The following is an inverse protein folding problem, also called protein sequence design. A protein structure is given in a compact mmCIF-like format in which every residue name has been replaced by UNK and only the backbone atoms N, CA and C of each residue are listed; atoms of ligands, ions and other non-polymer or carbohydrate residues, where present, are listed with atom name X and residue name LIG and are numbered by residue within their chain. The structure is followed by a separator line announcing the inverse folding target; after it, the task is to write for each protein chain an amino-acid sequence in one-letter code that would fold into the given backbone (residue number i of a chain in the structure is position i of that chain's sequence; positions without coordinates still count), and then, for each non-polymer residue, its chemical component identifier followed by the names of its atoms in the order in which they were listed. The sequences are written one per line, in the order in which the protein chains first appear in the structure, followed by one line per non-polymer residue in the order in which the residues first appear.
data_IF_066767779055
#
_entry.id   IF_066767779055
#
_cell.length_a   1.000
_cell.length_b   1.000
_cell.length_c   1.000
_cell.angle_alpha   90.00
_cell.angle_beta   90.00
_cell.angle_gamma   90.00
#
_symmetry.space_group_name_H-M   'P 1'
#
loop_
_entity.id
_entity.type
_entity.pdbx_description
1 polymer ?
#
# COMPACT_ATOMS: atom_id res chain seq x y z
N UNK A 1 10.15 10.02 -15.58
CA UNK A 1 9.79 10.86 -14.64
C UNK A 1 10.84 12.43 -14.54
N UNK A 2 12.01 12.31 -15.43
CA UNK A 2 13.03 13.25 -15.28
C UNK A 2 12.62 14.18 -16.56
N UNK A 3 12.07 14.04 -17.59
CA UNK A 3 11.73 15.07 -18.68
C UNK A 3 11.80 16.50 -18.57
N UNK A 4 10.73 16.87 -17.26
CA UNK A 4 10.87 18.05 -16.88
C UNK A 4 12.43 18.68 -16.44
N UNK A 5 12.77 17.93 -15.54
CA UNK A 5 14.04 18.09 -14.58
C UNK A 5 15.48 18.51 -16.19
N UNK A 6 15.70 17.67 -16.60
CA UNK A 6 16.25 17.28 -18.10
C UNK A 6 16.09 18.73 -18.93
N UNK A 7 14.99 18.68 -19.30
CA UNK A 7 14.46 20.18 -19.90
C UNK A 7 15.27 21.43 -19.39
N UNK A 8 14.84 21.65 -17.95
CA UNK A 8 15.26 22.47 -17.32
C UNK A 8 16.88 23.19 -17.46
N UNK A 9 17.43 21.72 -17.12
CA UNK A 9 18.74 22.31 -17.29
C UNK A 9 19.41 22.48 -18.32
N UNK A 10 19.27 21.72 -19.80
CA UNK A 10 19.21 22.23 -21.07
C UNK A 10 18.74 23.61 -21.31
N UNK A 11 18.25 24.15 -20.93
CA UNK A 11 17.75 25.65 -20.88
C UNK A 11 18.55 26.51 -19.61
N UNK A 12 19.94 25.76 -19.42
CA UNK A 12 20.56 26.72 -18.25
C UNK A 12 19.96 27.03 -17.22
N UNK A 13 18.88 26.52 -16.17
CA UNK A 13 18.53 26.92 -15.25
C UNK A 13 18.68 25.77 -14.02
N UNK A 14 19.02 26.29 -13.12
CA UNK A 14 20.10 25.67 -12.21
C UNK A 14 18.69 24.77 -11.35
N UNK A 15 18.14 23.22 -11.48
CA UNK A 15 17.65 22.98 -10.77
C UNK A 15 18.08 21.89 -10.30
N UNK A 16 18.02 21.74 -8.75
CA UNK A 16 18.23 20.46 -7.66
C UNK A 16 16.75 19.73 -7.57
N UNK A 17 16.92 18.28 -7.46
CA UNK A 17 16.22 17.27 -7.33
C UNK A 17 16.50 16.70 -5.56
N UNK A 18 15.95 17.15 -4.82
CA UNK A 18 16.27 16.59 -3.02
C UNK A 18 14.81 15.24 -3.06
N UNK A 19 15.29 14.09 -3.01
CA UNK A 19 14.48 13.01 -2.71
C UNK A 19 14.76 12.39 -0.68
N UNK A 20 14.47 12.47 0.11
CA UNK A 20 14.29 12.13 1.40
C UNK A 20 14.12 10.99 1.18
N UNK A 21 15.44 9.75 0.82
CA UNK A 21 15.14 8.22 1.17
C UNK A 21 14.48 7.83 2.90
N UNK A 22 13.73 7.90 3.21
CA UNK A 22 13.65 7.48 4.42
C UNK A 22 13.41 5.68 4.18
N UNK A 23 14.43 5.27 4.98
CA UNK A 23 14.35 3.55 4.92
C UNK A 23 13.47 3.22 5.83
N UNK A 24 13.04 3.81 6.90
CA UNK A 24 11.88 3.74 8.01
C UNK A 24 11.04 3.99 8.07
N UNK A 25 10.60 4.83 7.43
CA UNK A 25 9.12 5.75 7.01
C UNK A 25 7.90 5.14 6.60
N UNK A 26 7.92 3.51 6.26
CA UNK A 26 7.55 3.21 5.38
C UNK A 26 5.89 2.64 6.04
N UNK A 27 4.55 3.18 5.65
CA UNK A 27 3.63 2.22 5.73
C UNK A 27 3.89 0.66 6.20
N UNK A 28 3.23 0.35 7.28
CA UNK A 28 2.97 -1.13 7.19
C UNK A 28 1.54 -1.52 6.33
N UNK A 29 1.57 -2.35 5.71
CA UNK A 29 -0.21 -3.10 5.62
C UNK A 29 -1.49 -2.60 5.95
N UNK A 30 -1.00 -3.04 7.76
CA UNK A 30 -2.08 -3.30 8.18
C UNK A 30 -2.60 -1.93 8.67
N UNK A 31 -1.58 -0.88 8.24
CA UNK A 31 -2.00 0.26 8.52
C UNK A 31 -2.91 1.45 8.03
N UNK A 32 -3.11 0.71 6.42
CA UNK A 32 -4.25 0.70 5.97
C UNK A 32 -6.15 0.45 6.38
N UNK A 33 -6.27 -0.65 7.36
CA UNK A 33 -6.76 -1.04 7.84
C UNK A 33 -8.23 0.17 8.77
N UNK A 34 -9.09 0.06 8.66
CA UNK A 34 -10.37 1.32 9.96
C UNK A 34 -9.28 0.93 11.12
N UNK A 35 -9.69 1.96 11.61
CA UNK A 35 -8.69 1.90 12.92
C UNK A 35 -9.46 1.11 14.24
N UNK A 36 -10.64 0.69 14.13
CA UNK A 36 -11.29 -0.66 15.19
C UNK A 36 -10.47 -1.96 14.54
N UNK A 37 -10.28 -2.07 13.28
CA UNK A 37 -9.77 -3.15 12.57
C UNK A 37 -8.36 -3.42 13.54
N UNK A 38 -7.92 -2.46 13.19
CA UNK A 38 -6.41 -2.34 14.08
C UNK A 38 -6.25 -2.24 15.75
N UNK A 39 -7.57 -1.81 16.39
CA UNK A 39 -7.25 -2.25 17.73
C UNK A 39 -6.75 -3.14 18.29
N UNK A 40 -5.94 -3.61 19.33
CA UNK A 40 -5.57 -4.83 20.40
C UNK A 40 -4.76 -5.38 19.13
N UNK A 41 -3.71 -4.83 18.12
CA UNK A 41 -2.57 -4.83 17.92
C UNK A 41 -2.53 -6.12 16.90
N UNK A 42 -1.49 -6.59 16.32
CA UNK A 42 -1.37 -7.38 14.99
C UNK A 42 -1.90 -8.47 15.59
N UNK A 43 -1.82 -9.42 16.38
CA UNK A 43 -2.33 -10.75 16.77
C UNK A 43 -4.16 -10.34 16.71
N UNK A 44 -4.79 -9.48 17.08
CA UNK A 44 -6.08 -9.15 16.82
C UNK A 44 -6.44 -8.98 15.35
N UNK A 45 -5.36 -8.43 14.64
CA UNK A 45 -5.90 -7.94 13.41
C UNK A 45 -5.85 -9.13 12.48
N UNK A 46 -4.57 -10.29 12.53
CA UNK A 46 -4.79 -11.51 12.22
C UNK A 46 -5.94 -12.32 12.22
N UNK A 47 -6.95 -12.73 13.61
CA UNK A 47 -8.05 -12.84 13.87
C UNK A 47 -9.09 -12.47 13.36
N UNK A 48 -8.93 -10.92 13.26
CA UNK A 48 -10.13 -10.52 12.62
C UNK A 48 -10.63 -10.95 10.77
N UNK A 49 -8.73 -10.97 10.27
CA UNK A 49 -8.80 -10.86 8.70
C UNK A 49 -8.77 -13.20 8.55
N UNK A 50 -9.16 -13.53 9.60
CA UNK A 50 -9.97 -14.44 9.02
C UNK A 50 -11.39 -14.56 8.51
N UNK A 51 -12.18 -13.55 9.38
CA UNK A 51 -13.19 -13.97 9.18
C UNK A 51 -13.84 -13.13 7.83
N UNK A 52 -14.26 -13.85 7.40
CA UNK A 52 -14.57 -13.28 5.61
C UNK A 52 -15.57 -12.29 5.89
N UNK A 53 -16.67 -11.88 6.57
CA UNK A 53 -17.61 -11.06 6.96
C UNK A 53 -16.92 -9.72 7.33
N UNK A 54 -16.03 -9.84 8.05
CA UNK A 54 -14.80 -8.89 8.48
C UNK A 54 -14.36 -8.39 7.97
N UNK A 55 -13.81 -8.98 6.74
CA UNK A 55 -13.26 -9.10 5.16
C UNK A 55 -14.06 -7.72 4.76
N UNK A 56 -14.69 -8.38 4.20
CA UNK A 56 -16.19 -7.08 3.48
C UNK A 56 -16.22 -6.17 3.91
N UNK A 57 -16.13 -6.18 5.42
CA UNK A 57 -16.73 -5.11 6.22
C UNK A 57 -15.60 -4.04 6.20
N UNK A 58 -14.28 -4.48 6.15
CA UNK A 58 -12.94 -3.85 6.36
C UNK A 58 -13.12 -3.03 4.58
N UNK A 59 -13.50 -3.78 3.49
CA UNK A 59 -13.15 -3.54 2.32
C UNK A 59 -14.18 -2.43 1.77
N UNK A 60 -15.51 -2.41 2.30
CA UNK A 60 -16.35 -1.73 2.17
C UNK A 60 -16.28 0.00 3.16
N UNK A 61 -15.83 -0.40 4.05
CA UNK A 61 -15.29 1.05 4.70
C UNK A 61 -13.80 1.66 4.14
N UNK A 62 -12.97 1.08 3.35
CA UNK A 62 -12.29 2.02 2.89
C UNK A 62 -12.54 2.16 1.60
N UNK A 63 -13.66 1.65 0.98
CA UNK A 63 -14.23 2.18 -0.31
C UNK A 63 -14.96 3.12 -0.21
N UNK A 64 -15.90 3.39 0.97
CA UNK A 64 -16.78 4.29 1.13
C UNK A 64 -16.16 5.69 2.03
N UNK A 65 -15.18 5.19 2.68
CA UNK A 65 -14.14 6.25 3.21
C UNK A 65 -14.93 7.35 4.16
N UNK A 66 -16.04 6.96 4.73
CA UNK A 66 -16.95 7.96 5.52
C UNK A 66 -15.73 8.31 6.90
N UNK A 67 -14.66 7.33 7.36
CA UNK A 67 -14.14 8.05 8.39
C UNK A 67 -12.67 7.59 7.57
N UNK A 68 -11.71 8.75 7.11
CA UNK A 68 -10.67 9.03 6.06
C UNK A 68 -9.59 8.77 6.98
N UNK A 69 -8.85 7.61 6.56
CA UNK A 69 -7.47 7.91 6.94
C UNK A 69 -6.22 8.49 6.27
N UNK A 70 -5.21 8.06 6.66
CA UNK A 70 -3.78 8.46 6.51
C UNK A 70 -4.03 8.78 4.85
N UNK A 71 -2.77 9.74 4.08
CA UNK A 71 -3.79 9.64 2.60
C UNK A 71 -3.04 8.26 2.02
N UNK A 72 -2.19 7.46 2.21
CA UNK A 72 -1.72 6.24 1.63
C UNK A 72 -3.33 5.22 1.48
N UNK A 73 -3.65 5.60 2.10
CA UNK A 73 -5.59 4.72 1.92
C UNK A 73 -6.11 5.02 0.56
N UNK A 74 -6.02 5.76 0.29
CA UNK A 74 -6.32 6.58 -1.02
C UNK A 74 -6.10 5.64 -2.30
N UNK A 75 -4.74 5.03 -2.00
CA UNK A 75 -4.13 4.23 -3.04
C UNK A 75 -5.43 2.54 -3.01
N UNK A 76 -5.42 2.48 -1.92
CA UNK A 76 -6.15 1.42 -1.87
C UNK A 76 -7.85 1.42 -2.20
N UNK A 77 -8.21 2.86 -1.53
CA UNK A 77 -9.54 3.05 -1.96
C UNK A 77 -9.78 3.18 -3.45
N UNK A 78 -8.98 3.77 -4.20
CA UNK A 78 -8.77 3.71 -5.84
C UNK A 78 -8.45 2.75 -6.37
N UNK A 79 -8.31 1.80 -6.15
CA UNK A 79 -7.46 0.48 -6.41
C UNK A 79 -6.13 0.42 -7.35
N UNK A 80 -5.17 1.42 -6.96
CA UNK A 80 -3.88 2.06 -7.29
C UNK A 80 -3.12 0.86 -6.98
N UNK A 81 -3.49 -0.66 -7.17
CA UNK A 81 -2.61 -1.73 -6.66
C UNK A 81 -1.15 -1.89 -7.68
N UNK A 82 -1.10 -1.23 -8.37
CA UNK A 82 0.32 -0.53 -9.35
C UNK A 82 0.92 0.12 -8.82
N UNK A 83 0.45 0.86 -7.72
CA UNK A 83 1.55 1.61 -7.39
C UNK A 83 1.94 1.51 -5.13
N UNK A 84 1.33 -0.13 -4.77
CA UNK A 84 1.53 -0.59 -3.88
C UNK A 84 2.73 -1.16 -3.73
N UNK A 85 3.91 -1.16 -3.71
CA UNK A 85 5.40 -2.27 -3.41
C UNK A 85 5.68 -2.58 -2.26
N UNK A 86 5.88 -3.92 -2.23
CA UNK A 86 6.51 -4.72 -0.84
C UNK A 86 7.91 -4.15 -0.83
N UNK A 87 8.39 -3.39 0.21
CA UNK A 87 9.50 -2.95 0.34
C UNK A 87 10.48 -3.69 0.64
N UNK A 88 9.83 -4.76 1.86
CA UNK A 88 10.60 -5.48 3.21
C UNK A 88 9.48 -6.39 3.41
N UNK A 89 9.64 -7.59 3.51
CA UNK A 89 9.11 -8.78 4.49
C UNK A 89 9.51 -9.89 4.92
N UNK A 90 9.24 -10.51 5.76
CA UNK A 90 10.01 -11.90 6.68
C UNK A 90 9.76 -13.32 5.86
N UNK A 91 8.37 -13.58 5.17
CA UNK A 91 8.08 -14.85 5.13
C UNK A 91 8.46 -14.90 3.51
N UNK A 92 7.99 -13.65 2.97
CA UNK A 92 7.40 -14.08 1.20
C UNK A 92 8.72 -13.20 0.38
N UNK A 93 9.89 -13.07 0.56
CA UNK A 93 10.72 -12.21 0.49
C UNK A 93 11.01 -12.35 -1.06
N UNK A 94 10.23 -13.38 -1.77
CA UNK A 94 10.40 -13.16 -3.51
C UNK A 94 9.42 -12.41 -3.72
N UNK A 95 8.56 -11.81 -3.47
CA UNK A 95 7.81 -11.00 -3.16
C UNK A 95 8.00 -9.36 -3.33
N UNK A 96 9.31 -9.06 -3.00
CA UNK A 96 9.91 -7.77 -2.49
C UNK A 96 10.51 -7.05 -3.96
N UNK A 97 9.84 -5.54 -4.32
CA UNK A 97 10.16 -5.21 -5.32
C UNK A 97 9.05 -5.23 -6.24
N UNK A 98 7.84 -6.26 -5.52
CA UNK A 98 7.06 -6.33 -6.69
C UNK A 98 5.82 -5.22 -6.19
N UNK A 99 4.53 -5.01 -7.00
CA UNK A 99 3.59 -4.22 -6.84
C UNK A 99 2.31 -5.47 -6.20
N UNK A 100 1.01 -4.52 -5.25
CA UNK A 100 -0.10 -5.93 -5.02
C UNK A 100 -0.75 -6.15 -6.51
N UNK A 101 -0.49 -5.48 -7.33
CA UNK A 101 -1.22 -6.15 -8.78
C UNK A 101 -0.56 -7.21 -9.50
N UNK A 102 0.82 -7.23 -9.13
CA UNK A 102 1.63 -8.63 -10.06
C UNK A 102 1.77 -9.60 -9.09
N UNK A 103 1.41 -9.29 -7.66
CA UNK A 103 1.24 -10.67 -6.75
C UNK A 103 0.09 -11.45 -6.87
N UNK A 104 -1.23 -10.47 -7.47
CA UNK A 104 -2.36 -10.76 -7.82
C UNK A 104 -2.63 -11.38 -9.03
N UNK A 105 -1.81 -11.26 -9.91
CA UNK A 105 -0.93 -11.72 -11.33
C UNK A 105 -0.27 -13.18 -10.88
N UNK A 106 0.42 -13.11 -9.82
CA UNK A 106 1.22 -14.28 -9.59
C UNK A 106 -0.02 -15.27 -8.98
N UNK A 107 -0.83 -15.39 -8.04
CA UNK A 107 -1.58 -15.82 -7.64
C UNK A 107 -2.78 -16.12 -7.61
N UNK A 108 -2.94 -15.76 -8.96
CA UNK A 108 -4.36 -15.70 -9.72
C UNK A 108 -5.24 -15.52 -8.18
N UNK A 109 -5.42 -14.35 -8.11
CA UNK A 109 -5.97 -13.47 -6.78
C UNK A 109 -6.83 -12.22 -7.47
N UNK A 110 -8.02 -12.02 -6.24
CA UNK A 110 -8.08 -10.53 -6.58
C UNK A 110 -7.08 -9.58 -5.90
N UNK A 111 -6.70 -8.07 -6.16
CA UNK A 111 -5.69 -7.58 -5.39
C UNK A 111 -6.16 -7.44 -4.28
N UNK A 112 -7.43 -6.80 -3.77
CA UNK A 112 -7.43 -6.86 -2.21
C UNK A 112 -7.85 -7.66 -1.20
N UNK A 113 -7.93 -8.79 -1.97
CA UNK A 113 -7.50 -10.02 -0.94
C UNK A 113 -6.43 -10.35 -1.24
N UNK A 114 -5.64 -10.49 -1.97
CA UNK A 114 -3.85 -10.45 -1.95
C UNK A 114 -3.31 -9.19 -0.66
N UNK A 115 -4.05 -8.49 -0.90
CA UNK A 115 -3.45 -7.20 0.25
C UNK A 115 -3.56 -8.11 1.62
N UNK A 116 -5.01 -8.42 1.66
CA UNK A 116 -5.21 -8.83 3.07
C UNK A 116 -4.63 -9.98 3.68
N UNK A 117 -4.09 -10.37 2.24
CA UNK A 117 -3.54 -11.78 2.69
C UNK A 117 -1.87 -11.96 3.32
N UNK A 118 -1.19 -10.60 2.53
CA UNK A 118 -0.13 -10.04 2.88
C UNK A 118 0.67 -9.33 4.46
#
# INVERSE_FOLDING_TARGET
MFKIYEEARLKGIEVTLDNDTHTDFNAHLHQVLPQWAQAGGKGRIVERLKDPEIREKIKREIIEDKHPGPGYVGLVKHGRWDRIYIFQCKKNKNLIGKTIEEIAKIRGKEPFEVFLDL
#
